data_IF_268697022538
#
_entry.id   IF_268697022538
#
_cell.length_a   1.000
_cell.length_b   1.000
_cell.length_c   1.000
_cell.angle_alpha   90.00
_cell.angle_beta   90.00
_cell.angle_gamma   90.00
#
_symmetry.space_group_name_H-M   'P 1'
#
loop_
_entity.id
_entity.type
_entity.pdbx_description
1 polymer ?
#
# COMPACT_ATOMS: atom_id res chain seq x y z
N UNK A 1 15.61 -10.72 32.29
CA UNK A 1 14.71 -9.91 31.76
C UNK A 1 15.39 -8.80 30.58
N UNK A 2 14.80 -8.80 29.49
CA UNK A 2 15.25 -8.67 28.69
C UNK A 2 16.10 -8.94 27.75
N UNK A 3 15.51 -9.25 26.07
CA UNK A 3 15.73 -9.31 24.86
C UNK A 3 14.49 -9.39 24.13
N UNK A 4 13.57 -8.18 23.94
CA UNK A 4 12.38 -7.92 22.92
C UNK A 4 13.10 -7.04 21.90
N UNK A 5 13.73 -7.40 21.37
CA UNK A 5 14.37 -6.66 20.32
C UNK A 5 14.32 -7.35 19.12
N UNK A 6 13.95 -6.09 18.26
CA UNK A 6 14.02 -6.02 16.43
C UNK A 6 13.01 -7.16 15.84
N UNK A 7 11.97 -7.20 15.76
CA UNK A 7 11.34 -7.25 14.61
C UNK A 7 11.06 -6.06 14.04
N UNK A 8 11.80 -5.62 13.49
CA UNK A 8 12.21 -4.46 12.71
C UNK A 8 11.31 -4.97 11.73
N UNK A 9 9.77 -4.30 10.91
CA UNK A 9 9.31 -4.76 10.16
C UNK A 9 10.00 -4.22 8.50
N UNK A 10 10.15 -5.50 7.88
CA UNK A 10 11.38 -5.27 6.44
C UNK A 10 10.48 -4.39 5.68
N UNK A 11 9.67 -3.20 5.94
CA UNK A 11 8.58 -2.25 5.25
C UNK A 11 10.03 -1.73 4.68
N UNK A 12 9.10 -1.39 2.94
CA UNK A 12 10.46 -0.66 2.37
C UNK A 12 9.55 1.10 2.41
N UNK A 13 9.88 2.11 2.53
CA UNK A 13 9.29 3.55 2.57
C UNK A 13 9.58 3.78 1.17
N UNK A 14 8.03 4.16 0.24
CA UNK A 14 8.49 4.98 -0.51
C UNK A 14 7.53 6.69 -0.66
N UNK A 15 7.88 7.37 -1.51
CA UNK A 15 7.30 9.06 -1.34
C UNK A 15 7.15 8.72 -2.78
N UNK A 16 5.11 8.83 -2.63
CA UNK A 16 4.82 9.07 -4.22
C UNK A 16 4.39 10.79 -4.38
N UNK A 17 4.54 11.51 -5.03
CA UNK A 17 3.61 12.52 -5.73
C UNK A 17 2.31 12.28 -6.86
N UNK A 18 1.47 12.64 -6.17
CA UNK A 18 0.37 12.73 -6.42
C UNK A 18 -0.85 13.63 -6.82
N UNK A 19 -1.95 14.38 -7.53
CA UNK A 19 -2.46 15.75 -7.47
C UNK A 19 -3.10 15.10 -5.94
N UNK A 20 -3.46 16.78 -5.44
CA UNK A 20 -4.47 17.05 -4.64
C UNK A 20 -5.48 16.10 -4.21
N UNK A 21 -6.27 16.65 -5.88
CA UNK A 21 -7.31 15.63 -5.35
C UNK A 21 -7.52 14.29 -6.07
N UNK A 22 -6.55 13.74 -5.70
CA UNK A 22 -6.50 12.07 -5.75
C UNK A 22 -6.43 11.87 -4.10
N UNK A 23 -5.37 12.61 -3.42
CA UNK A 23 -4.95 12.23 -1.86
C UNK A 23 -6.30 12.42 -1.34
N UNK A 24 -6.90 13.61 -1.89
CA UNK A 24 -7.93 13.67 -0.95
C UNK A 24 -9.03 12.74 -0.92
N UNK A 25 -9.31 11.98 -2.48
CA UNK A 25 -10.71 11.00 -2.71
C UNK A 25 -10.03 9.88 -2.04
N UNK A 26 -8.48 9.39 -2.11
CA UNK A 26 -7.97 8.64 -1.08
C UNK A 26 -8.25 8.43 0.48
N UNK A 27 -8.04 9.63 0.78
CA UNK A 27 -8.47 10.33 2.09
C UNK A 27 -10.17 10.04 2.69
N UNK A 28 -10.66 10.20 1.99
CA UNK A 28 -12.48 10.18 2.70
C UNK A 28 -12.98 8.81 2.09
N UNK A 29 -12.37 7.73 1.28
CA UNK A 29 -12.30 6.72 1.11
C UNK A 29 -11.85 5.46 2.32
N UNK A 30 -10.98 6.55 2.72
CA UNK A 30 -9.94 5.52 4.24
C UNK A 30 -10.72 5.68 5.22
N UNK A 31 -11.42 6.97 4.98
CA UNK A 31 -12.25 7.65 6.21
C UNK A 31 -13.46 7.15 6.57
N UNK A 32 -13.96 6.76 5.23
CA UNK A 32 -15.51 5.79 5.45
C UNK A 32 -15.28 4.57 5.65
N UNK A 33 -14.00 3.62 4.80
CA UNK A 33 -13.63 2.08 5.89
C UNK A 33 -13.38 2.46 7.41
N UNK A 34 -13.17 3.23 7.68
CA UNK A 34 -12.49 3.14 8.76
C UNK A 34 -10.41 2.26 8.99
N UNK A 35 -10.02 2.67 7.51
CA UNK A 35 -8.76 2.37 7.69
C UNK A 35 -7.73 3.44 7.12
N UNK A 36 -5.75 3.19 7.43
CA UNK A 36 -5.46 4.18 6.57
C UNK A 36 -5.28 4.20 5.46
N UNK A 37 -4.85 5.73 5.05
CA UNK A 37 -4.71 5.98 3.50
C UNK A 37 -3.73 4.90 2.87
N UNK A 38 -2.33 4.76 3.61
CA UNK A 38 -1.10 3.71 3.03
C UNK A 38 -2.29 2.11 3.12
N UNK A 39 -3.10 1.70 3.66
CA UNK A 39 -3.57 0.51 3.45
C UNK A 39 -4.35 0.08 2.55
N UNK A 40 -4.80 1.35 1.33
CA UNK A 40 -5.72 1.45 0.72
C UNK A 40 -4.59 1.34 -0.45
N UNK A 41 -3.79 2.17 -0.33
CA UNK A 41 -2.71 2.04 -1.35
C UNK A 41 -2.16 0.73 -1.32
N UNK A 42 -1.89 0.19 -0.74
CA UNK A 42 -1.43 -1.40 -0.58
C UNK A 42 -1.99 -2.46 -1.13
N UNK A 43 -3.56 -2.44 -1.00
CA UNK A 43 -4.42 -2.59 -1.27
C UNK A 43 -4.76 -2.87 -3.03
N UNK A 44 -4.74 -1.30 -3.39
CA UNK A 44 -4.34 -0.96 -5.09
C UNK A 44 -3.38 -1.72 -5.39
N UNK A 45 -2.13 -2.09 -4.65
CA UNK A 45 -0.70 -1.74 -5.40
C UNK A 45 -1.12 -3.52 -5.62
N UNK A 46 -1.49 -4.10 -4.66
CA UNK A 46 -1.31 -5.71 -4.67
C UNK A 46 -2.38 -6.25 -5.80
N UNK A 47 -3.67 -5.28 -5.69
CA UNK A 47 -4.56 -5.98 -6.63
C UNK A 47 -4.09 -5.66 -8.27
N UNK A 48 -3.41 -4.68 -8.35
CA UNK A 48 -2.61 -4.41 -9.92
C UNK A 48 -1.61 -5.10 -10.08
N UNK A 49 -0.62 -5.64 -9.12
CA UNK A 49 0.28 -6.44 -9.22
C UNK A 49 -0.17 -7.65 -9.64
N UNK A 50 -1.61 -8.45 -8.91
CA UNK A 50 -2.50 -10.06 -9.02
C UNK A 50 -2.76 -9.53 -10.83
N UNK A 51 -3.51 -8.27 -11.20
CA UNK A 51 -4.24 -8.54 -12.33
C UNK A 51 -2.77 -8.42 -13.57
N UNK A 52 -1.76 -7.66 -13.10
CA UNK A 52 -0.40 -7.73 -14.32
C UNK A 52 0.43 -8.76 -14.38
N UNK A 53 0.21 -9.56 -13.66
CA UNK A 53 1.35 -11.23 -13.38
C UNK A 53 0.59 -12.12 -14.30
N UNK A 54 -0.68 -12.02 -13.81
CA UNK A 54 -2.08 -12.76 -14.83
C UNK A 54 -1.95 -12.12 -16.24
N UNK A 55 -2.07 -11.41 -16.69
CA UNK A 55 -1.75 -10.83 -17.76
C UNK A 55 -0.39 -11.02 -18.80
N UNK A 56 0.38 -10.97 -17.94
CA UNK A 56 1.78 -10.86 -18.21
C UNK A 56 3.01 -12.33 -17.79
N UNK A 57 2.16 -13.42 -17.95
CA UNK A 57 3.02 -14.92 -17.27
C UNK A 57 4.45 -14.50 -17.53
N UNK A 58 4.85 -14.35 -18.44
CA UNK A 58 6.46 -14.31 -19.28
C UNK A 58 7.24 -13.28 -18.12
N UNK A 59 6.92 -12.30 -17.50
CA UNK A 59 7.98 -11.54 -16.71
C UNK A 59 8.09 -11.94 -15.01
N UNK A 60 7.62 -12.65 -14.71
CA UNK A 60 8.00 -13.50 -13.36
C UNK A 60 8.90 -14.48 -13.60
#
# INVERSE_FOLDING_TARGET
>A
MRRRGEMESDAKQITLRIPEEIYEALKEEAEKMGVSVNQICIHAIRHWLDQFCRENPQNV
#
